data_IF_368613158741
#
_entry.id   IF_368613158741
#
_cell.length_a   1.000
_cell.length_b   1.000
_cell.length_c   1.000
_cell.angle_alpha   90.00
_cell.angle_beta   90.00
_cell.angle_gamma   90.00
#
_symmetry.space_group_name_H-M   'P 1'
#
loop_
_entity.id
_entity.type
_entity.pdbx_description
1 polymer ?
#
# COMPACT_ATOMS: atom_id res chain seq x y z
N UNK A 1 13.48 22.09 25.35
CA UNK A 1 14.87 21.56 24.26
C UNK A 1 13.33 21.64 22.88
N UNK A 2 13.69 22.17 22.31
CA UNK A 2 12.43 22.46 21.24
C UNK A 2 12.12 21.02 20.26
N UNK A 3 11.01 20.37 20.44
CA UNK A 3 10.63 19.24 20.24
C UNK A 3 9.81 19.06 19.05
N UNK A 4 9.70 20.35 18.27
CA UNK A 4 9.70 20.61 16.95
C UNK A 4 10.19 20.45 16.27
N UNK A 5 11.77 20.48 16.31
CA UNK A 5 13.33 19.83 15.09
C UNK A 5 12.74 18.82 14.76
N UNK A 6 12.30 17.77 15.18
CA UNK A 6 11.94 16.36 14.73
C UNK A 6 11.60 15.72 13.27
N UNK A 7 11.42 16.43 12.38
CA UNK A 7 10.79 15.93 10.94
C UNK A 7 12.13 16.45 10.32
N UNK A 8 12.90 17.59 10.63
CA UNK A 8 13.71 17.83 9.36
C UNK A 8 15.03 16.68 9.15
N UNK A 9 14.43 15.76 8.53
CA UNK A 9 15.48 15.43 7.56
C UNK A 9 15.63 16.60 6.33
N UNK A 10 16.67 17.41 5.65
CA UNK A 10 16.29 18.16 5.20
C UNK A 10 17.29 17.96 3.52
N UNK A 11 17.07 16.50 3.56
CA UNK A 11 17.17 15.59 1.98
C UNK A 11 16.49 14.95 1.99
N UNK A 12 14.90 15.27 1.53
CA UNK A 12 13.36 14.34 1.27
C UNK A 12 13.38 14.13 -0.52
N UNK A 13 13.96 13.03 -0.83
CA UNK A 13 13.71 12.84 -2.53
C UNK A 13 12.33 12.49 -2.32
N UNK A 14 11.84 12.93 -3.94
CA UNK A 14 10.66 12.26 -3.84
C UNK A 14 10.23 10.86 -3.67
N UNK A 15 8.85 10.76 -3.05
CA UNK A 15 8.83 9.43 -2.76
C UNK A 15 8.92 9.05 -1.50
N UNK A 16 9.92 10.19 -0.79
CA UNK A 16 9.75 9.51 0.82
C UNK A 16 8.70 9.33 1.69
N UNK A 17 9.10 8.92 2.37
CA UNK A 17 7.91 8.85 3.82
C UNK A 17 7.97 9.92 4.69
N UNK A 18 9.21 10.35 5.00
CA UNK A 18 9.46 11.83 6.00
C UNK A 18 8.69 13.20 4.94
N UNK A 19 8.90 12.96 4.03
CA UNK A 19 8.25 13.83 2.99
C UNK A 19 6.77 13.78 3.04
N UNK A 20 6.72 13.05 2.64
CA UNK A 20 5.14 12.64 2.90
C UNK A 20 4.05 13.12 3.75
N UNK A 21 4.55 13.03 5.17
CA UNK A 21 4.45 13.27 7.00
C UNK A 21 4.57 14.75 6.08
N UNK A 22 5.47 15.20 6.13
CA UNK A 22 5.76 16.74 6.16
C UNK A 22 4.69 17.25 5.46
N UNK A 23 4.37 16.93 3.89
CA UNK A 23 3.20 17.51 2.84
C UNK A 23 2.02 17.15 3.82
N UNK A 24 1.65 16.25 4.44
CA UNK A 24 0.42 15.86 5.21
C UNK A 24 0.23 17.15 6.24
N UNK A 25 1.19 17.67 7.41
CA UNK A 25 1.31 18.46 7.89
C UNK A 25 1.45 19.86 7.37
N UNK A 26 2.12 20.35 6.54
CA UNK A 26 1.71 21.54 5.71
C UNK A 26 0.18 21.64 4.93
N UNK A 27 -0.82 20.68 5.12
CA UNK A 27 -1.92 20.74 4.44
C UNK A 27 -2.99 20.50 5.76
N UNK A 28 -2.46 20.59 6.96
CA UNK A 28 -3.25 20.42 7.91
C UNK A 28 -3.72 18.62 8.24
N UNK A 29 -3.14 17.98 7.44
CA UNK A 29 -4.01 16.89 7.20
C UNK A 29 -2.75 15.77 8.27
N UNK A 30 -2.15 16.34 8.46
CA UNK A 30 -1.35 15.70 9.75
C UNK A 30 -1.62 16.29 11.44
N UNK A 31 -2.47 15.49 12.15
CA UNK A 31 -2.49 16.23 13.22
C UNK A 31 -2.31 15.48 14.66
N UNK A 32 -1.05 15.96 15.69
CA UNK A 32 -0.72 14.86 16.66
C UNK A 32 -1.93 15.17 17.32
N UNK A 33 -3.11 13.65 17.45
CA UNK A 33 -4.34 14.20 18.09
C UNK A 33 -4.33 12.51 18.84
N UNK A 34 -5.20 12.68 19.64
CA UNK A 34 -6.17 11.72 19.69
C UNK A 34 -7.43 11.71 18.63
N UNK A 35 -6.39 12.16 16.97
CA UNK A 35 -7.75 11.87 15.70
C UNK A 35 -7.92 12.92 14.72
N UNK A 36 -7.59 12.29 13.50
CA UNK A 36 -7.44 12.55 12.58
C UNK A 36 -4.90 12.06 12.06
N UNK A 37 -4.68 11.97 10.97
CA UNK A 37 -3.66 10.81 11.10
C UNK A 37 -2.65 10.69 12.30
N UNK A 38 -3.31 9.95 13.16
CA UNK A 38 -2.19 10.00 14.26
C UNK A 38 -1.19 10.12 14.49
N UNK A 39 0.17 10.86 14.87
CA UNK A 39 1.10 10.48 15.21
C UNK A 39 1.68 10.37 16.63
N UNK A 40 1.62 9.33 17.19
CA UNK A 40 2.33 8.98 18.35
C UNK A 40 3.56 9.05 18.61
N UNK A 41 3.98 10.08 19.06
CA UNK A 41 5.40 10.47 19.72
C UNK A 41 5.84 9.86 21.29
N UNK A 42 5.12 9.69 22.29
CA UNK A 42 5.05 8.75 23.44
C UNK A 42 4.31 7.55 23.65
N UNK A 43 4.62 6.55 23.14
CA UNK A 43 3.81 5.41 22.98
C UNK A 43 4.73 4.55 24.52
N UNK A 44 3.86 4.12 25.65
CA UNK A 44 4.52 3.49 26.56
C UNK A 44 4.94 2.23 26.12
N UNK A 45 5.90 2.00 26.98
CA UNK A 45 7.29 1.12 26.67
C UNK A 45 8.42 1.43 25.32
N UNK A 46 8.40 2.55 24.94
CA UNK A 46 8.86 3.41 23.80
C UNK A 46 10.83 3.87 24.40
N UNK A 47 11.98 2.97 23.85
CA UNK A 47 13.04 3.31 24.32
C UNK A 47 13.64 4.80 24.01
N UNK A 48 14.77 5.17 25.56
CA UNK A 48 15.12 6.14 25.27
C UNK A 48 15.62 6.90 24.40
N UNK A 49 16.37 6.05 23.31
CA UNK A 49 16.68 6.49 22.08
C UNK A 49 16.22 6.50 21.30
N UNK A 50 14.78 6.79 21.16
CA UNK A 50 13.52 7.25 20.61
C UNK A 50 13.21 5.81 19.32
N UNK A 51 13.26 4.61 19.56
CA UNK A 51 13.05 3.47 19.02
C UNK A 51 11.55 3.36 18.20
N UNK A 52 10.86 4.10 18.78
CA UNK A 52 9.47 3.89 18.53
C UNK A 52 8.61 5.54 18.09
N UNK A 53 8.27 5.98 17.13
CA UNK A 53 6.92 6.67 16.94
C UNK A 53 5.86 5.60 16.24
N UNK A 54 4.87 5.70 16.47
CA UNK A 54 3.46 5.34 15.55
C UNK A 54 2.81 6.38 14.73
N UNK A 55 2.62 5.73 13.18
CA UNK A 55 1.65 6.78 12.48
C UNK A 55 0.14 5.67 12.26
N UNK A 56 -0.91 6.38 12.66
CA UNK A 56 -2.02 5.50 11.95
C UNK A 56 -2.72 5.97 11.11
N UNK A 57 -3.53 5.63 10.54
CA UNK A 57 -3.95 6.13 9.26
C UNK A 57 -3.40 6.30 8.22
N UNK A 58 -2.28 6.05 7.88
CA UNK A 58 -1.39 6.57 7.15
C UNK A 58 -1.70 7.22 5.52
N UNK A 59 -3.16 6.40 5.17
CA UNK A 59 -3.50 6.49 3.26
C UNK A 59 -5.33 6.35 3.88
N UNK A 60 -5.43 6.65 5.14
CA UNK A 60 -6.99 6.41 5.43
C UNK A 60 -7.54 7.59 4.41
N UNK A 61 -9.08 7.81 4.55
CA UNK A 61 -9.50 8.85 3.83
C UNK A 61 -9.77 10.23 5.01
N UNK A 62 -9.52 11.56 3.90
CA UNK A 62 -9.76 12.89 5.29
C UNK A 62 -10.89 12.91 5.22
N UNK A 63 -11.40 13.70 6.20
CA UNK A 63 -12.56 14.74 6.34
C UNK A 63 -12.66 15.88 5.93
N UNK A 64 -11.08 16.28 5.29
CA UNK A 64 -11.33 17.43 4.81
C UNK A 64 -11.84 17.82 3.68
N UNK A 65 -13.06 19.15 3.73
CA UNK A 65 -13.78 19.39 2.78
C UNK A 65 -13.26 19.09 1.21
N UNK A 66 -13.73 18.19 0.52
CA UNK A 66 -12.92 18.36 -1.17
C UNK A 66 -11.73 17.93 -1.04
N UNK A 67 -11.21 17.20 -0.05
CA UNK A 67 -10.19 16.73 0.06
C UNK A 67 -9.43 15.15 0.31
N UNK A 68 -11.20 14.32 0.38
CA UNK A 68 -10.92 13.10 0.51
C UNK A 68 -9.96 11.88 0.40
N UNK A 69 -9.59 12.36 -0.76
CA UNK A 69 -8.64 11.28 -0.97
C UNK A 69 -6.69 11.91 -0.87
N UNK A 70 -7.02 13.03 -0.31
CA UNK A 70 -5.39 13.67 0.23
C UNK A 70 -4.24 12.67 0.49
N UNK A 71 -4.60 12.13 1.55
CA UNK A 71 -3.50 10.89 2.19
C UNK A 71 -3.10 10.21 1.02
N UNK A 72 -3.47 9.46 0.35
CA UNK A 72 -3.28 8.44 -0.99
C UNK A 72 -2.82 9.54 -2.08
N UNK A 73 -3.45 10.06 -2.70
CA UNK A 73 -3.17 11.03 -3.32
C UNK A 73 -1.73 11.97 -3.43
N UNK A 74 -1.35 12.14 -2.52
CA UNK A 74 0.19 13.08 -1.66
C UNK A 74 0.56 11.29 -2.08
N UNK A 75 1.05 10.23 -1.40
CA UNK A 75 1.53 9.09 -1.39
C UNK A 75 1.78 8.68 -3.18
N UNK A 76 1.06 9.16 -3.97
CA UNK A 76 1.36 8.77 -5.61
C UNK A 76 1.92 10.18 -6.10
N UNK A 77 2.31 11.28 -5.15
CA UNK A 77 2.76 12.29 -5.97
C UNK A 77 1.55 13.59 -6.64
N UNK A 78 0.08 12.77 -6.53
CA UNK A 78 -0.57 13.87 -6.78
C UNK A 78 -1.22 15.20 -6.23
N UNK A 79 -1.99 16.28 -6.90
CA UNK A 79 -2.30 17.24 -6.15
C UNK A 79 -3.40 16.96 -5.46
N UNK A 80 -3.38 17.54 -3.89
CA UNK A 80 -4.12 17.56 -3.06
C UNK A 80 -5.81 17.32 -3.00
N UNK A 81 -6.12 17.70 -4.03
CA UNK A 81 -7.86 18.01 -4.59
C UNK A 81 -7.83 16.65 -5.88
N UNK A 82 -6.50 15.63 -6.10
CA UNK A 82 -6.74 14.90 -7.28
C UNK A 82 -8.51 13.52 -6.59
N UNK A 83 -8.84 13.42 -7.45
CA UNK A 83 -10.35 12.88 -7.41
C UNK A 83 -9.85 11.43 -7.69
N UNK A 84 -10.89 10.34 -7.18
CA UNK A 84 -10.75 9.32 -7.21
C UNK A 84 -10.45 8.88 -8.61
N UNK A 85 -10.95 8.81 -9.70
CA UNK A 85 -10.81 8.63 -11.29
C UNK A 85 -9.25 9.42 -11.82
N UNK A 86 -8.62 10.03 -10.81
CA UNK A 86 -7.33 10.86 -11.35
C UNK A 86 -6.58 9.31 -10.62
N UNK A 87 -6.35 9.30 -9.16
CA UNK A 87 -5.38 7.99 -8.59
C UNK A 87 -5.74 6.62 -9.48
N UNK A 88 -7.15 5.82 -9.93
CA UNK A 88 -7.63 5.11 -11.15
C UNK A 88 -6.47 5.13 -11.98
N UNK A 89 -6.54 6.51 -12.36
CA UNK A 89 -5.57 6.46 -13.79
C UNK A 89 -4.43 6.42 -13.74
N UNK A 90 -3.58 7.43 -12.70
CA UNK A 90 -2.46 7.36 -12.24
C UNK A 90 -2.10 5.75 -11.88
N UNK A 91 -2.48 4.84 -11.06
CA UNK A 91 -2.29 3.41 -11.22
C UNK A 91 -2.31 2.72 -12.56
N UNK A 92 -3.22 3.15 -13.60
CA UNK A 92 -3.39 2.65 -14.78
C UNK A 92 -1.37 2.94 -15.84
N UNK A 93 -1.57 4.34 -15.76
CA UNK A 93 -0.38 5.06 -16.17
C UNK A 93 0.79 4.18 -16.01
N UNK A 94 1.35 3.86 -14.62
CA UNK A 94 2.52 3.30 -14.56
C UNK A 94 2.41 1.78 -14.61
N UNK A 95 1.13 1.15 -15.23
CA UNK A 95 1.38 0.03 -15.79
C UNK A 95 2.48 -0.05 -17.05
N UNK A 96 2.07 1.01 -17.77
CA UNK A 96 2.68 0.98 -19.00
C UNK A 96 3.97 1.34 -19.34
N UNK A 97 4.83 2.24 -17.96
CA UNK A 97 6.13 2.66 -17.70
C UNK A 97 6.80 1.53 -16.60
N UNK A 98 8.00 1.31 -16.55
CA UNK A 98 9.20 0.92 -15.66
C UNK A 98 9.84 1.72 -15.21
N UNK A 99 10.17 2.14 -14.08
CA UNK A 99 11.47 2.82 -13.83
C UNK A 99 12.27 2.30 -12.90
N UNK A 100 13.36 1.84 -13.33
CA UNK A 100 14.04 0.91 -12.34
C UNK A 100 14.87 2.04 -11.29
N UNK A 101 14.86 0.70 -9.95
CA UNK A 101 15.48 1.48 -8.82
C UNK A 101 16.83 1.97 -9.18
N UNK A 102 17.65 2.90 -8.41
CA UNK A 102 18.78 3.35 -7.89
C UNK A 102 19.42 3.37 -6.67
N UNK A 103 21.16 2.97 -7.17
CA UNK A 103 21.83 2.99 -5.65
C UNK A 103 21.27 4.46 -4.80
N UNK A 104 21.24 4.47 -3.71
CA UNK A 104 20.77 5.71 -2.94
C UNK A 104 22.18 6.11 -2.44
N UNK A 105 22.41 7.56 -2.52
CA UNK A 105 24.08 8.33 -2.31
C UNK A 105 24.01 8.48 -0.78
N UNK A 106 22.86 7.91 0.26
CA UNK A 106 22.76 8.40 1.59
C UNK A 106 22.36 6.78 1.88
N UNK A 107 22.17 6.28 3.22
CA UNK A 107 21.45 5.33 3.76
C UNK A 107 21.06 5.48 5.17
N UNK A 108 20.17 6.70 5.41
CA UNK A 108 19.51 6.72 6.64
C UNK A 108 18.80 5.66 7.28
N UNK A 109 17.64 5.00 6.84
CA UNK A 109 17.65 3.56 7.33
C UNK A 109 18.61 2.80 8.42
N UNK A 110 19.61 2.88 8.37
CA UNK A 110 20.72 2.67 8.66
C UNK A 110 21.49 2.92 9.25
N UNK A 111 21.36 4.12 10.29
CA UNK A 111 21.88 5.03 10.81
C UNK A 111 22.23 4.65 12.37
N UNK A 112 21.39 3.61 13.14
CA UNK A 112 21.04 2.61 13.90
C UNK A 112 20.92 1.22 13.63
N UNK A 113 21.31 0.24 14.49
CA UNK A 113 21.32 -1.22 14.47
C UNK A 113 21.39 -2.04 15.82
N UNK A 114 20.41 -2.94 15.41
CA UNK A 114 20.90 -4.19 16.89
C UNK A 114 20.75 -5.73 15.61
N UNK A 115 21.54 -6.19 16.33
CA UNK A 115 22.22 -7.71 15.67
C UNK A 115 21.96 -8.68 16.71
N UNK A 116 21.37 -9.52 16.35
CA UNK A 116 21.59 -10.88 16.84
C UNK A 116 20.84 -10.83 18.46
N UNK A 117 21.46 -10.97 19.35
CA UNK A 117 21.11 -11.01 20.46
C UNK A 117 20.40 -9.76 21.34
N UNK A 118 20.81 -9.27 20.51
CA UNK A 118 20.20 -7.57 20.62
C UNK A 118 18.97 -7.13 20.15
N UNK A 119 18.26 -7.88 19.69
CA UNK A 119 17.29 -8.00 19.09
C UNK A 119 16.20 -8.46 19.71
N UNK A 120 14.90 -7.92 20.86
CA UNK A 120 13.87 -8.17 21.21
C UNK A 120 12.67 -7.37 21.15
N UNK A 121 12.09 -8.23 20.26
CA UNK A 121 10.59 -7.59 19.52
C UNK A 121 9.49 -7.31 20.18
N UNK A 122 9.80 -7.98 21.55
CA UNK A 122 8.47 -7.84 22.35
C UNK A 122 8.97 -6.55 23.82
N UNK A 123 10.04 -6.23 23.40
CA UNK A 123 10.33 -4.98 24.21
C UNK A 123 10.18 -4.12 23.28
N UNK A 124 9.81 -3.97 21.89
CA UNK A 124 8.97 -3.03 21.03
C UNK A 124 7.73 -2.63 21.46
N UNK A 125 7.22 -1.41 21.57
CA UNK A 125 5.99 -1.02 22.12
C UNK A 125 4.98 -1.30 20.86
N UNK A 126 5.27 -2.77 20.14
CA UNK A 126 3.94 -3.09 19.43
C UNK A 126 2.66 -3.05 19.63
N UNK A 127 1.68 -2.63 19.00
CA UNK A 127 0.28 -2.31 19.63
C UNK A 127 -0.35 -3.58 19.03
N UNK A 128 -1.41 -4.02 20.07
CA UNK A 128 -2.25 -5.25 19.81
C UNK A 128 -3.71 -3.61 19.50
N UNK A 129 -3.76 -4.52 18.14
CA UNK A 129 -4.65 -3.68 17.35
C UNK A 129 -5.79 -3.61 17.50
N UNK A 130 -6.76 -4.67 18.07
CA UNK A 130 -7.99 -5.35 18.31
C UNK A 130 -8.30 -6.14 19.39
N UNK A 131 -9.08 -5.84 20.70
CA UNK A 131 -9.70 -6.21 22.35
C UNK A 131 -9.06 -7.82 21.90
N UNK A 132 -9.82 -8.19 20.47
CA UNK A 132 -9.68 -10.09 20.38
C UNK A 132 -8.72 -10.74 19.43
N UNK A 133 -7.80 -9.92 19.07
CA UNK A 133 -6.62 -10.23 18.01
C UNK A 133 -5.64 -11.05 19.40
N UNK A 134 -5.12 -11.91 18.42
CA UNK A 134 -4.37 -12.88 18.74
C UNK A 134 -3.14 -12.45 19.32
N UNK A 135 -2.40 -11.66 18.84
CA UNK A 135 -1.63 -10.75 19.93
C UNK A 135 -1.32 -9.21 19.17
N UNK A 136 0.10 -9.27 19.21
CA UNK A 136 0.56 -7.99 18.84
C UNK A 136 0.79 -8.24 17.20
N UNK A 137 1.02 -6.35 16.79
CA UNK A 137 0.96 -7.02 15.04
C UNK A 137 1.80 -5.70 14.64
N UNK A 138 3.21 -6.35 14.68
CA UNK A 138 4.07 -5.54 13.89
C UNK A 138 3.99 -5.14 12.60
N UNK A 139 3.85 -6.21 11.42
CA UNK A 139 3.67 -5.37 10.28
C UNK A 139 1.99 -5.60 9.93
N UNK A 140 1.37 -4.32 9.62
CA UNK A 140 0.00 -3.96 9.15
C UNK A 140 0.50 -2.99 8.26
N UNK A 141 1.26 -2.21 7.73
CA UNK A 141 1.29 -1.30 6.85
C UNK A 141 3.41 -1.32 6.74
N UNK A 142 3.46 -1.83 5.29
CA UNK A 142 4.90 -2.15 4.77
C UNK A 142 5.04 -3.52 4.54
N UNK A 143 6.10 -3.60 3.59
CA UNK A 143 6.52 -4.58 2.74
C UNK A 143 7.21 -5.95 3.27
N UNK A 144 7.24 -7.04 2.63
CA UNK A 144 8.33 -8.14 2.89
C UNK A 144 8.97 -7.71 1.43
N UNK A 145 10.58 -7.80 1.79
CA UNK A 145 10.91 -7.80 0.39
C UNK A 145 11.78 -9.57 0.28
N UNK A 146 11.52 -10.57 -0.23
CA UNK A 146 12.30 -11.62 -1.07
C UNK A 146 12.37 -11.63 -1.89
N UNK A 147 13.67 -12.09 -2.55
CA UNK A 147 14.46 -12.67 -3.24
C UNK A 147 14.38 -14.27 -3.79
N UNK A 148 14.37 -14.76 -4.58
CA UNK A 148 13.99 -15.67 -5.86
C UNK A 148 15.37 -16.70 -5.72
N UNK A 149 16.01 -17.92 -4.77
CA UNK A 149 16.95 -18.70 -4.70
C UNK A 149 17.82 -18.23 -5.91
N UNK A 150 17.37 -18.24 -7.31
CA UNK A 150 18.52 -17.76 -8.43
C UNK A 150 18.94 -16.68 -8.74
N UNK A 151 18.67 -15.57 -7.20
CA UNK A 151 18.50 -13.85 -7.69
C UNK A 151 17.97 -13.14 -8.49
N UNK A 152 17.39 -13.92 -9.62
CA UNK A 152 16.65 -13.10 -10.63
C UNK A 152 15.45 -12.26 -10.77
N UNK A 153 14.71 -12.51 -9.56
CA UNK A 153 13.82 -11.85 -9.27
C UNK A 153 13.34 -11.81 -7.79
N UNK A 154 12.86 -10.20 -7.24
CA UNK A 154 12.80 -9.72 -5.91
C UNK A 154 11.28 -9.39 -5.89
N UNK A 155 10.74 -10.01 -5.12
CA UNK A 155 9.35 -9.42 -4.69
C UNK A 155 8.82 -8.70 -3.32
N UNK A 156 8.14 -7.61 -3.91
CA UNK A 156 7.58 -6.63 -2.50
C UNK A 156 6.58 -6.75 -2.89
N UNK A 157 6.29 -7.27 -1.27
CA UNK A 157 4.66 -7.93 -1.49
C UNK A 157 4.21 -7.42 0.06
N UNK A 158 3.19 -6.98 0.29
CA UNK A 158 2.18 -6.48 1.33
C UNK A 158 1.69 -8.18 2.03
N UNK A 159 2.21 -8.79 3.23
CA UNK A 159 1.65 -9.21 4.16
C UNK A 159 1.70 -8.60 5.17
N UNK A 160 0.34 -9.08 6.65
CA UNK A 160 0.32 -9.03 7.82
C UNK A 160 1.05 -9.78 8.47
N UNK A 161 1.89 -9.24 9.74
CA UNK A 161 2.80 -10.48 10.71
C UNK A 161 2.15 -10.00 12.21
N UNK A 162 2.42 -11.27 13.04
CA UNK A 162 2.31 -11.11 14.01
C UNK A 162 3.11 -11.32 14.99
N UNK A 163 3.72 -10.59 16.00
CA UNK A 163 4.69 -10.96 17.26
C UNK A 163 4.71 -12.48 17.71
N UNK A 164 5.88 -13.10 17.33
CA UNK A 164 5.84 -14.09 18.14
C UNK A 164 7.04 -14.55 19.28
N UNK A 165 7.49 -14.25 20.09
CA UNK A 165 8.55 -14.12 21.03
C UNK A 165 9.65 -13.11 20.27
N UNK A 166 10.77 -13.20 21.08
CA UNK A 166 11.76 -12.22 20.89
C UNK A 166 12.25 -11.81 19.58
N UNK A 167 12.54 -12.75 18.54
CA UNK A 167 12.99 -13.23 17.63
C UNK A 167 12.38 -13.35 16.36
N UNK A 168 10.75 -13.14 16.59
CA UNK A 168 10.20 -14.36 15.25
C UNK A 168 8.71 -13.22 15.30
N UNK A 169 8.31 -13.49 14.06
CA UNK A 169 7.32 -13.31 13.73
C UNK A 169 6.62 -13.74 12.50
N UNK A 170 4.89 -14.04 12.80
CA UNK A 170 4.23 -15.21 12.35
C UNK A 170 3.09 -14.15 10.85
N UNK A 171 2.99 -14.64 9.88
CA UNK A 171 2.21 -14.19 8.74
C UNK A 171 2.04 -15.32 7.48
N UNK A 172 1.10 -14.62 7.03
CA UNK A 172 0.26 -15.72 6.22
C UNK A 172 1.44 -15.44 4.58
N UNK A 173 1.92 -17.21 4.26
CA UNK A 173 2.49 -17.23 2.91
C UNK A 173 1.71 -17.78 1.88
N UNK A 174 0.56 -17.07 1.63
CA UNK A 174 0.07 -17.49 0.79
C UNK A 174 0.18 -18.49 -0.85
N UNK A 175 -0.02 -19.87 -0.94
CA UNK A 175 1.21 -20.12 -2.25
C UNK A 175 0.57 -19.64 -3.27
N UNK A 176 -0.19 -19.44 -3.79
CA UNK A 176 -0.66 -18.93 -4.73
C UNK A 176 0.00 -17.12 -5.51
N UNK A 177 0.23 -16.60 -4.21
CA UNK A 177 1.05 -15.11 -4.68
C UNK A 177 2.74 -15.18 -4.45
N UNK A 178 3.06 -14.18 -5.00
CA UNK A 178 4.32 -13.96 -4.99
C UNK A 178 5.18 -14.61 -4.08
N UNK A 179 4.72 -14.39 -2.71
CA UNK A 179 5.60 -14.79 -2.04
C UNK A 179 5.49 -16.16 -1.50
N UNK A 180 4.79 -16.73 -1.33
CA UNK A 180 4.14 -18.45 -1.54
C UNK A 180 5.11 -19.16 -2.68
N UNK A 181 4.98 -17.90 -3.99
CA UNK A 181 5.30 -19.09 -4.92
C UNK A 181 6.98 -19.21 -4.57
N UNK A 182 7.66 -18.05 -4.30
CA UNK A 182 8.78 -17.85 -4.04
C UNK A 182 9.29 -18.54 -2.88
N UNK A 183 8.41 -19.17 -2.00
CA UNK A 183 8.84 -19.86 -0.56
C UNK A 183 8.65 -21.43 -1.41
N UNK A 184 7.96 -21.70 -2.56
CA UNK A 184 8.12 -22.76 -2.88
C UNK A 184 9.25 -22.80 -4.16
N UNK A 185 9.64 -22.16 -4.71
CA UNK A 185 10.87 -22.14 -6.18
C UNK A 185 12.18 -22.54 -5.66
N UNK A 186 12.06 -23.58 -4.34
CA UNK A 186 13.10 -24.55 -4.87
C UNK A 186 12.90 -25.79 -5.82
N UNK A 187 11.57 -25.21 -6.48
CA UNK A 187 11.48 -25.82 -7.82
C UNK A 187 10.70 -24.46 -9.25
N UNK A 188 10.80 -25.08 -10.63
CA UNK A 188 11.08 -23.91 -11.46
C UNK A 188 9.83 -23.48 -11.83
N UNK A 189 9.86 -21.97 -11.22
CA UNK A 189 8.41 -21.49 -11.54
C UNK A 189 8.26 -19.86 -12.79
N UNK A 190 7.57 -19.54 -13.71
CA UNK A 190 7.62 -18.83 -14.77
C UNK A 190 8.16 -17.18 -13.42
N UNK A 191 9.02 -16.66 -14.01
CA UNK A 191 9.09 -14.92 -13.69
C UNK A 191 8.01 -13.73 -13.38
N UNK A 192 8.31 -13.46 -11.82
CA UNK A 192 7.11 -12.32 -12.11
C UNK A 192 7.96 -10.85 -12.16
N UNK A 193 7.34 -9.74 -12.62
CA UNK A 193 7.88 -8.50 -12.63
C UNK A 193 8.48 -7.82 -11.03
N UNK A 194 9.43 -7.25 -11.30
CA UNK A 194 9.52 -6.42 -9.97
C UNK A 194 8.53 -5.19 -9.61
N UNK A 195 8.11 -5.55 -8.55
CA UNK A 195 7.27 -3.83 -8.08
C UNK A 195 8.02 -2.97 -7.78
N UNK A 196 9.19 -3.04 -7.49
CA UNK A 196 10.43 -1.42 -7.12
C UNK A 196 9.97 -0.58 -8.57
N UNK A 197 10.44 -1.21 -9.48
CA UNK A 197 9.88 -0.56 -10.70
C UNK A 197 8.76 0.10 -10.80
N UNK A 198 7.70 -0.62 -11.05
CA UNK A 198 6.35 -0.44 -10.78
C UNK A 198 6.35 0.90 -10.08
N UNK A 199 6.50 0.92 -8.66
CA UNK A 199 6.38 1.93 -7.98
C UNK A 199 7.18 3.47 -8.02
N UNK A 200 8.55 2.70 -8.81
CA UNK A 200 8.83 4.58 -9.40
C UNK A 200 8.31 4.94 -10.76
N UNK A 201 7.55 4.08 -11.15
CA UNK A 201 6.50 4.50 -12.33
C UNK A 201 5.62 5.52 -11.86
N UNK A 202 5.35 4.96 -10.64
CA UNK A 202 3.98 5.59 -9.85
C UNK A 202 4.08 7.01 -9.43
N UNK A 203 5.90 6.81 -9.04
CA UNK A 203 6.10 8.89 -8.13
C UNK A 203 6.57 9.24 -9.20
N UNK A 204 6.92 8.77 -10.13
CA UNK A 204 7.73 9.49 -11.43
C UNK A 204 8.73 9.83 -11.59
N UNK A 205 9.81 8.66 -10.36
CA UNK A 205 11.22 8.55 -10.18
C UNK A 205 11.53 7.12 -9.86
N UNK A 206 13.40 7.31 -9.90
CA UNK A 206 13.62 5.84 -9.64
C UNK A 206 13.64 5.78 -7.71
N UNK A 207 13.17 4.34 -7.28
CA UNK A 207 13.08 4.44 -5.78
C UNK A 207 14.52 3.97 -5.44
N UNK A 208 15.09 5.04 -4.83
CA UNK A 208 16.55 4.53 -3.60
C UNK A 208 16.50 3.46 -3.15
N UNK A 209 17.30 2.86 -3.08
CA UNK A 209 17.70 1.33 -3.12
C UNK A 209 19.35 1.56 -1.81
N UNK A 210 19.33 0.42 -1.21
CA UNK A 210 20.54 0.01 -0.68
C UNK A 210 20.43 -1.24 0.10
N UNK A 211 21.49 -2.24 -0.05
CA UNK A 211 22.09 -3.73 0.01
C UNK A 211 21.58 -3.91 1.46
N UNK A 212 20.98 -4.45 1.77
CA UNK A 212 20.11 -5.17 3.30
C UNK A 212 21.81 -5.29 3.80
N UNK A 213 21.99 -5.54 5.28
CA UNK A 213 22.92 -6.03 6.05
C UNK A 213 23.27 -7.59 6.16
N UNK A 214 23.10 -8.03 5.73
CA UNK A 214 22.40 -9.67 6.33
C UNK A 214 22.84 -10.45 5.13
N UNK A 215 21.94 -9.89 4.34
CA UNK A 215 21.69 -10.74 2.90
C UNK A 215 22.15 -10.26 1.77
N UNK A 216 22.36 -8.64 1.70
CA UNK A 216 22.58 -7.81 0.43
C UNK A 216 21.35 -7.83 -0.18
N UNK A 217 19.79 -7.99 -0.05
CA UNK A 217 18.80 -8.38 -0.61
C UNK A 217 18.79 -6.69 -0.95
N UNK A 218 18.04 -5.40 -2.23
CA UNK A 218 18.08 -4.33 -2.25
C UNK A 218 16.80 -4.31 -2.06
N UNK A 219 16.98 -3.17 -0.70
CA UNK A 219 15.52 -2.51 0.26
C UNK A 219 15.54 -1.23 -0.06
N UNK A 220 14.43 -0.40 0.34
CA UNK A 220 14.31 1.26 0.60
C UNK A 220 15.09 1.47 1.14
N UNK A 221 15.92 2.61 0.64
CA UNK A 221 16.97 3.57 1.51
C UNK A 221 16.27 3.82 2.77
N UNK A 222 15.10 5.12 1.93
CA UNK A 222 14.10 5.93 3.19
C UNK A 222 13.59 5.70 4.04
N UNK A 223 13.61 3.84 4.15
CA UNK A 223 12.94 3.15 5.17
C UNK A 223 13.07 3.77 6.26
N UNK A 224 12.13 3.34 7.18
CA UNK A 224 12.08 3.92 8.47
C UNK A 224 12.75 2.75 9.83
N UNK A 225 12.05 1.54 9.39
CA UNK A 225 12.88 0.62 10.09
C UNK A 225 12.63 -0.67 8.96
N UNK A 226 13.75 -1.45 9.15
CA UNK A 226 13.96 -2.77 8.09
C UNK A 226 14.39 -4.11 9.48
N UNK A 227 13.52 -4.78 9.29
CA UNK A 227 13.87 -6.21 9.85
C UNK A 227 14.38 -7.65 8.89
N UNK A 228 15.48 -7.62 8.89
CA UNK A 228 16.28 -8.92 8.63
C UNK A 228 15.71 -10.42 8.85
N UNK A 229 15.38 -11.13 8.00
CA UNK A 229 15.30 -12.37 8.87
C UNK A 229 16.56 -12.81 9.29
N UNK A 230 17.51 -12.69 9.12
CA UNK A 230 19.13 -13.04 9.68
C UNK A 230 19.28 -11.85 10.77
N UNK A 231 18.37 -12.22 11.52
CA UNK A 231 18.68 -11.18 12.97
C UNK A 231 19.30 -9.77 12.83
N UNK A 232 18.92 -9.07 12.00
CA UNK A 232 19.35 -7.80 12.27
C UNK A 232 17.99 -7.04 11.96
N UNK A 233 18.27 -6.04 12.73
CA UNK A 233 17.05 -4.56 12.47
C UNK A 233 17.81 -3.41 12.69
N UNK A 234 17.27 -2.29 11.38
CA UNK A 234 17.95 -0.80 10.97
C UNK A 234 16.93 -0.29 10.92
N UNK A 235 17.32 0.86 11.58
CA UNK A 235 16.58 1.92 11.64
C UNK A 235 17.32 3.24 12.05
N UNK A 236 15.86 4.63 11.20
CA UNK A 236 16.67 6.00 10.97
C UNK A 236 16.64 6.58 12.76
N UNK A 237 16.87 7.66 12.73
CA UNK A 237 16.77 8.62 14.38
C UNK A 237 15.15 8.57 14.10
N UNK A 238 14.53 8.52 15.47
CA UNK A 238 13.24 8.94 15.87
C UNK A 238 12.86 7.71 14.72
N UNK A 239 12.39 6.30 14.78
CA UNK A 239 11.69 5.75 13.65
C UNK A 239 10.28 6.44 13.93
N UNK A 240 9.73 5.35 12.54
CA UNK A 240 8.00 6.08 12.47
C UNK A 240 7.71 4.79 12.56
N UNK A 241 6.97 3.92 13.34
CA UNK A 241 6.15 2.25 12.61
C UNK A 241 4.81 3.34 12.19
N UNK A 242 4.61 2.94 10.23
CA UNK A 242 3.06 3.05 10.53
C UNK A 242 2.31 1.75 10.46
N UNK A 243 1.16 2.20 11.01
CA UNK A 243 -0.01 1.08 11.38
C UNK A 243 -1.59 1.35 10.61
N UNK A 244 -1.93 0.18 9.88
CA UNK A 244 -3.49 0.18 9.46
C UNK A 244 -3.70 -0.88 10.56
N UNK A 245 -5.53 -0.15 10.81
CA UNK A 245 -6.20 -0.82 11.81
C UNK A 245 -7.44 -1.51 10.88
N UNK A 246 -7.24 -2.32 10.51
CA UNK A 246 -8.40 -3.04 9.50
C UNK A 246 -9.73 -2.88 10.37
N UNK A 247 -10.72 -2.90 9.81
CA UNK A 247 -11.98 -2.85 10.24
C UNK A 247 -12.94 -2.27 9.51
N UNK A 248 -13.60 -1.40 9.93
CA UNK A 248 -15.10 -0.57 9.33
C UNK A 248 -14.22 0.83 8.80
N UNK A 249 -14.97 0.54 7.39
CA UNK A 249 -14.48 1.63 6.10
C UNK A 249 -14.51 3.38 6.31
N UNK A 250 -14.03 3.76 6.23
CA UNK A 250 -12.66 3.66 5.35
C UNK A 250 -11.32 3.87 5.98
N UNK A 251 -10.50 2.52 5.45
CA UNK A 251 -9.16 2.28 6.40
C UNK A 251 -8.92 1.82 4.97
N UNK A 252 -7.02 1.46 4.99
CA UNK A 252 -6.34 1.00 4.13
C UNK A 252 -6.67 -0.10 3.28
N UNK A 253 -7.43 -1.24 3.64
CA UNK A 253 -8.48 -1.79 2.82
C UNK A 253 -9.02 -1.72 1.43
N UNK A 254 -9.85 -0.46 1.86
CA UNK A 254 -10.59 0.32 0.86
C UNK A 254 -9.55 1.19 -0.42
N UNK A 255 -8.70 2.30 0.58
CA UNK A 255 -8.08 3.39 0.20
C UNK A 255 -6.66 3.06 -0.59
N UNK A 256 -6.06 1.94 -0.14
CA UNK A 256 -5.31 1.17 -1.18
C UNK A 256 -5.31 -0.12 -2.35
N UNK A 257 -6.49 -1.07 -1.77
CA UNK A 257 -6.09 -2.26 -2.14
C UNK A 257 -7.44 -2.23 -2.97
N UNK A 258 -8.66 -1.54 -2.43
CA UNK A 258 -9.87 -1.16 -3.14
C UNK A 258 -9.41 -0.22 -4.90
N UNK A 259 -8.75 0.69 -4.51
CA UNK A 259 -8.52 1.58 -5.87
C UNK A 259 -7.77 0.73 -6.26
N UNK A 260 -6.60 0.14 -6.74
CA UNK A 260 -5.92 -1.12 -7.01
C UNK A 260 -6.37 -1.99 -7.74
N UNK A 261 -7.47 -2.72 -7.46
CA UNK A 261 -8.16 -3.64 -8.16
C UNK A 261 -8.80 -3.09 -8.96
N UNK A 262 -9.96 -1.71 -8.63
CA UNK A 262 -10.48 -1.64 -9.33
C UNK A 262 -9.94 -0.57 -10.37
N UNK A 263 -8.83 0.08 -10.74
CA UNK A 263 -8.03 0.29 -12.02
C UNK A 263 -7.55 -1.04 -12.73
N UNK A 264 -7.03 -1.86 -12.10
CA UNK A 264 -6.63 -3.69 -12.63
C UNK A 264 -7.56 -4.09 -13.57
N UNK A 265 -9.37 -4.12 -12.81
CA UNK A 265 -10.70 -4.53 -13.26
C UNK A 265 -10.84 -3.30 -14.62
N UNK A 266 -10.84 -1.89 -14.94
CA UNK A 266 -10.79 -1.60 -15.80
C UNK A 266 -9.88 -1.80 -17.05
N UNK A 267 -8.68 -1.59 -16.21
CA UNK A 267 -7.58 -2.21 -17.86
C UNK A 267 -8.04 -3.51 -18.14
N UNK A 268 -8.52 -4.60 -17.74
CA UNK A 268 -9.27 -5.70 -17.95
C UNK A 268 -10.33 -5.77 -19.00
N UNK A 269 -11.34 -4.82 -18.42
CA UNK A 269 -12.27 -4.51 -19.05
C UNK A 269 -12.40 -3.95 -20.66
N UNK A 270 -11.43 -3.00 -20.12
CA UNK A 270 -11.17 -2.18 -21.78
C UNK A 270 -10.33 -3.42 -22.86
N UNK A 271 -9.09 -3.99 -21.90
CA UNK A 271 -8.28 -5.19 -23.02
C UNK A 271 -9.59 -6.26 -23.58
N UNK A 272 -10.51 -6.23 -22.98
CA UNK A 272 -11.67 -7.58 -23.27
C UNK A 272 -12.79 -6.67 -24.54
N UNK A 273 -12.30 -5.45 -24.46
CA UNK A 273 -13.25 -4.95 -25.51
C UNK A 273 -14.56 -4.17 -25.02
N UNK A 274 -14.79 -4.32 -23.38
CA UNK A 274 -15.16 -3.87 -22.87
C UNK A 274 -16.25 -2.23 -22.42
N UNK A 275 -17.47 -1.70 -22.75
CA UNK A 275 -17.35 -0.24 -22.81
C UNK A 275 -17.28 0.62 -21.73
N UNK A 276 -16.41 0.29 -20.86
CA UNK A 276 -16.75 0.83 -19.22
C UNK A 276 -15.52 1.92 -19.45
N UNK A 277 -16.32 2.89 -19.04
CA UNK A 277 -15.52 3.93 -18.89
C UNK A 277 -14.54 3.84 -17.00
N UNK A 278 -15.03 3.72 -16.13
CA UNK A 278 -14.90 3.61 -14.78
C UNK A 278 -15.36 2.76 -14.02
N UNK A 279 -14.07 2.33 -12.92
CA UNK A 279 -14.53 0.72 -12.36
C UNK A 279 -13.82 1.60 -10.91
N UNK A 280 -14.94 1.37 -9.91
CA UNK A 280 -14.76 2.20 -8.43
C UNK A 280 -15.43 0.84 -7.86
N UNK A 281 -14.27 0.93 -6.27
CA UNK A 281 -14.72 -0.36 -5.27
C UNK A 281 -14.85 1.28 -4.21
N UNK A 282 -16.58 1.36 -4.15
CA UNK A 282 -16.85 2.09 -3.13
C UNK A 282 -16.38 1.70 -1.55
N UNK A 283 -15.89 2.61 -0.92
CA UNK A 283 -15.32 2.55 0.11
C UNK A 283 -16.21 1.84 0.76
N UNK A 284 -17.66 1.96 1.43
CA UNK A 284 -18.73 2.19 2.10
C UNK A 284 -18.86 0.67 2.10
N UNK A 285 -18.93 0.32 1.00
CA UNK A 285 -18.67 -1.28 0.73
C UNK A 285 -17.60 -2.71 0.65
N UNK A 286 -16.74 -2.54 1.91
CA UNK A 286 -15.44 -2.74 2.19
C UNK A 286 -14.76 -3.65 1.43
N UNK A 287 -14.73 -3.56 0.20
CA UNK A 287 -13.78 -3.93 -0.91
C UNK A 287 -15.21 -5.14 -1.53
N UNK A 288 -16.48 -5.29 -1.26
CA UNK A 288 -17.35 -5.92 -1.32
C UNK A 288 -17.69 -5.98 -2.51
N UNK A 289 -17.96 -4.97 -3.46
CA UNK A 289 -18.54 -4.13 -4.86
C UNK A 289 -17.48 -3.12 -5.88
N UNK A 290 -17.74 -4.32 -7.26
CA UNK A 290 -17.20 -2.89 -8.23
C UNK A 290 -18.46 -2.75 -8.75
N UNK A 291 -18.01 -1.07 -8.88
CA UNK A 291 -19.02 -0.52 -9.34
C UNK A 291 -18.73 0.28 -10.93
N UNK A 292 -19.31 -0.53 -12.07
CA UNK A 292 -18.53 -0.38 -13.14
C UNK A 292 -19.47 0.54 -13.96
N UNK A 293 -18.73 1.73 -14.49
CA UNK A 293 -19.90 3.01 -15.23
C UNK A 293 -19.72 2.76 -16.74
N UNK A 294 -20.86 2.03 -17.44
CA UNK A 294 -20.62 1.85 -18.74
C UNK A 294 -21.23 2.74 -19.50
N UNK A 295 -20.08 3.19 -20.98
CA UNK A 295 -20.24 3.85 -21.98
C UNK A 295 -21.27 3.48 -22.68
N UNK A 296 -22.88 4.22 -22.40
CA UNK A 296 -24.24 3.99 -23.22
C UNK A 296 -24.41 4.29 -24.49
N UNK A 297 -22.65 4.84 -25.03
CA UNK A 297 -23.38 5.15 -26.45
C UNK A 297 -22.41 4.06 -27.27
N UNK A 298 -21.26 3.85 -27.13
CA UNK A 298 -20.70 2.06 -27.32
C UNK A 298 -21.39 0.72 -26.91
N UNK A 299 -21.56 0.67 -25.91
CA UNK A 299 -22.48 -0.35 -25.53
C UNK A 299 -23.84 -0.72 -26.70
N UNK A 300 -24.49 0.80 -26.75
CA UNK A 300 -25.45 0.52 -28.59
C UNK A 300 -25.09 -0.21 -29.48
N UNK A 301 -23.96 0.40 -29.65
CA UNK A 301 -22.76 -0.13 -31.03
C UNK A 301 -22.84 -1.45 -31.11
N UNK A 302 -22.61 -2.25 -29.86
CA UNK A 302 -22.26 -3.66 -29.62
C UNK A 302 -23.92 -4.58 -30.18
N UNK A 303 -25.01 -3.28 -29.82
CA UNK A 303 -26.45 -3.99 -30.28
C UNK A 303 -26.26 -5.76 -29.58
N UNK A 304 -26.13 -5.84 -28.43
CA UNK A 304 -26.04 -6.79 -27.34
C UNK A 304 -27.84 -6.71 -26.26
N UNK A 305 -27.71 -8.21 -26.03
CA UNK A 305 -28.87 -8.17 -25.04
C UNK A 305 -27.97 -7.99 -23.33
N UNK A 306 -29.29 -7.25 -22.56
CA UNK A 306 -28.75 -6.89 -21.56
C UNK A 306 -27.75 -8.37 -20.59
N UNK A 307 -28.38 -9.88 -20.57
CA UNK A 307 -27.92 -10.75 -20.35
C UNK A 307 -26.57 -11.38 -20.94
N UNK A 308 -26.44 -10.72 -21.97
CA UNK A 308 -24.90 -11.74 -22.83
C UNK A 308 -24.38 -10.86 -22.69
N UNK A 309 -24.81 -9.18 -22.01
CA UNK A 309 -23.31 -8.06 -21.72
C UNK A 309 -23.25 -8.27 -20.59
N UNK A 310 -23.57 -8.78 -19.68
CA UNK A 310 -23.69 -9.00 -18.25
C UNK A 310 -22.81 -10.38 -17.86
N UNK A 311 -23.05 -11.10 -18.66
CA UNK A 311 -22.52 -12.50 -18.67
C UNK A 311 -20.94 -12.47 -19.25
N UNK A 312 -20.82 -11.87 -20.47
CA UNK A 312 -19.68 -11.42 -21.03
C UNK A 312 -18.23 -10.47 -19.72
N UNK A 313 -19.50 -9.39 -19.20
CA UNK A 313 -18.40 -8.82 -17.73
C UNK A 313 -18.22 -9.71 -16.93
N UNK A 314 -18.74 -10.58 -16.58
CA UNK A 314 -19.05 -11.47 -15.31
C UNK A 314 -17.92 -12.22 -15.65
N UNK A 315 -17.60 -13.23 -17.12
CA UNK A 315 -16.58 -14.11 -16.74
C UNK A 315 -15.48 -13.09 -17.39
N UNK A 316 -15.30 -12.57 -17.79
CA UNK A 316 -14.22 -10.96 -17.60
C UNK A 316 -13.93 -11.09 -16.46
N UNK A 317 -14.57 -10.12 -15.71
CA UNK A 317 -14.16 -9.47 -14.61
C UNK A 317 -13.99 -10.87 -13.55
N UNK A 318 -14.45 -11.53 -13.31
CA UNK A 318 -14.57 -12.86 -12.27
C UNK A 318 -13.15 -13.91 -12.78
N UNK A 319 -12.93 -14.40 -13.99
CA UNK A 319 -12.08 -14.94 -14.35
C UNK A 319 -10.52 -14.28 -13.91
N UNK A 320 -10.72 -12.70 -13.68
CA UNK A 320 -9.59 -12.15 -13.45
C UNK A 320 -8.87 -12.26 -12.01
N UNK A 321 -7.76 -12.13 -11.67
CA UNK A 321 -7.37 -11.98 -9.99
C UNK A 321 -7.78 -11.03 -9.37
N UNK A 322 -8.02 -9.84 -9.78
CA UNK A 322 -9.30 -8.79 -8.56
C UNK A 322 -10.35 -9.09 -8.41
N UNK A 323 -10.91 -9.77 -9.49
CA UNK A 323 -12.30 -10.15 -9.65
C UNK A 323 -12.81 -11.62 -8.35
N UNK A 324 -11.43 -12.27 -8.09
CA UNK A 324 -12.07 -13.55 -7.55
C UNK A 324 -11.94 -13.13 -6.02
N UNK A 325 -11.52 -11.24 -5.51
CA UNK A 325 -11.67 -11.52 -4.34
C UNK A 325 -13.36 -10.61 -3.98
N UNK A 326 -13.22 -10.06 -4.77
CA UNK A 326 -15.00 -8.82 -4.22
C UNK A 326 -16.50 -9.69 -5.36
N UNK A 327 -17.38 -9.87 -4.79
CA UNK A 327 -18.35 -10.86 -4.89
C UNK A 327 -19.35 -10.31 -5.88
N UNK A 328 -19.31 -9.10 -6.00
CA UNK A 328 -20.63 -7.95 -6.73
C UNK A 328 -20.14 -7.23 -7.65
N UNK A 329 -20.91 -6.84 -8.57
CA UNK A 329 -20.86 -6.55 -9.54
C UNK A 329 -21.80 -5.39 -9.87
N UNK A 330 -21.62 -3.94 -10.27
CA UNK A 330 -23.11 -3.31 -10.26
C UNK A 330 -22.40 -2.65 -11.40
N UNK A 331 -23.05 -2.68 -13.07
CA UNK A 331 -23.05 -2.37 -14.18
C UNK A 331 -24.61 -1.00 -13.90
N UNK A 332 -23.76 0.14 -14.10
CA UNK A 332 -24.59 1.46 -14.06
C UNK A 332 -24.11 2.59 -15.11
N UNK A 333 -25.09 3.21 -15.57
CA UNK A 333 -25.08 4.02 -16.87
C UNK A 333 -24.08 5.46 -16.48
N UNK A 334 -23.32 5.48 -17.84
CA UNK A 334 -22.47 7.12 -17.72
C UNK A 334 -22.84 8.42 -16.85
N UNK A 335 -24.22 8.29 -16.55
CA UNK A 335 -25.23 9.40 -15.58
C UNK A 335 -24.90 9.10 -14.18
N UNK A 336 -24.56 8.29 -14.08
CA UNK A 336 -24.10 7.51 -12.23
C UNK A 336 -22.33 7.82 -11.63
N UNK A 337 -22.36 9.06 -10.69
CA UNK A 337 -20.61 9.00 -10.61
C UNK A 337 -20.40 7.12 -9.47
N UNK A 338 -19.83 6.67 -10.17
CA UNK A 338 -19.42 5.70 -9.43
C UNK A 338 -18.68 5.90 -8.06
N UNK A 339 -17.95 7.18 -7.98
CA UNK A 339 -17.50 7.32 -6.56
C UNK A 339 -17.78 7.87 -5.59
N UNK A 340 -19.50 8.73 -5.97
CA UNK A 340 -19.91 9.27 -4.98
C UNK A 340 -21.18 7.70 -4.81
N UNK A 341 -21.45 7.36 -2.90
CA UNK A 341 -22.36 6.05 -3.08
C UNK A 341 -23.97 6.72 -2.57
N UNK A 342 -24.23 7.83 -2.63
CA UNK A 342 -25.43 8.36 -2.86
C UNK A 342 -25.90 8.12 -4.18
N UNK A 343 -25.11 8.35 -5.12
CA UNK A 343 -25.56 8.15 -7.10
C UNK A 343 -25.63 6.70 -7.16
N UNK A 344 -24.68 5.86 -6.26
CA UNK A 344 -24.91 4.71 -7.07
C UNK A 344 -26.15 3.94 -6.09
N UNK A 345 -26.94 3.95 -4.93
CA UNK A 345 -28.02 3.71 -3.91
C UNK A 345 -29.30 3.92 -4.80
#
# INVERSE_FOLDING_TARGET
MDETASYEDTQTTAGSFRRFIQELHAESDLVAIDEEAPLFDNVKGRHPNGLFRVLGAPVGASQQPGKRFIRIAKSLGLPSTASGQDIINKFREAKSCQIPPTEAPTDPGKEFKLLGDEIDLTALPVPKLHADDGGKFLQTFGMYIVQSPDNTWVNWSITRSILHGERSLVGPMIPRKNIGLIRQIGMPLPKGVNESAYIGALIGSPIEVTKAEMNGILVPANAEIIFEGIMAITYRKVPILPICVTGRAPEESETVWGLTQAAEVLTISEDAGLPIKMVWNPFESHCHWFVLQVDREKLRELNTAMEEFSMKVFHTVFASKPGYNIPIIYLLGDDIDPTNLRDVI
#
